data_IF_372095024051
#
_entry.id   IF_372095024051
#
_cell.length_a   1.000
_cell.length_b   1.000
_cell.length_c   1.000
_cell.angle_alpha   90.00
_cell.angle_beta   90.00
_cell.angle_gamma   90.00
#
_symmetry.space_group_name_H-M   'P 1'
#
loop_
_entity.id
_entity.type
_entity.pdbx_description
1 polymer ?
#
# COMPACT_ATOMS: atom_id res chain seq x y z
N UNK A 1 11.00 97.66 -25.26
CA UNK A 1 10.12 96.30 -24.24
C UNK A 1 9.51 95.07 -24.65
N UNK A 2 9.40 94.93 -25.57
CA UNK A 2 8.69 93.55 -26.63
C UNK A 2 9.91 92.18 -26.16
N UNK A 3 10.92 92.74 -26.45
CA UNK A 3 12.22 91.40 -25.90
C UNK A 3 12.15 90.55 -24.59
N UNK A 4 12.02 91.04 -23.61
CA UNK A 4 12.23 91.21 -22.42
C UNK A 4 10.95 89.85 -22.33
N UNK A 5 9.80 90.19 -22.39
CA UNK A 5 8.42 89.79 -22.17
C UNK A 5 8.74 88.32 -22.98
N UNK A 6 9.21 88.44 -24.36
CA UNK A 6 9.59 87.08 -24.58
C UNK A 6 10.94 85.97 -24.49
N UNK A 7 11.57 86.67 -23.60
CA UNK A 7 12.39 85.63 -23.31
C UNK A 7 11.87 84.96 -21.90
N UNK A 8 11.36 85.79 -20.87
CA UNK A 8 10.62 85.37 -20.01
C UNK A 8 9.39 84.43 -19.79
N UNK A 9 8.83 84.33 -21.12
CA UNK A 9 7.81 83.38 -21.55
C UNK A 9 8.24 82.48 -21.98
N UNK A 10 9.50 81.98 -23.13
CA UNK A 10 10.32 80.71 -22.98
C UNK A 10 11.17 80.54 -21.91
N UNK A 11 11.44 81.29 -21.00
CA UNK A 11 12.16 80.46 -20.28
C UNK A 11 11.39 79.97 -19.32
N UNK A 12 9.78 80.84 -19.28
CA UNK A 12 9.21 79.78 -18.05
C UNK A 12 8.61 78.52 -18.48
N UNK A 13 8.18 78.44 -20.32
CA UNK A 13 7.79 77.18 -20.49
C UNK A 13 8.98 76.42 -20.99
N UNK A 14 10.13 76.46 -20.72
CA UNK A 14 11.29 75.67 -21.19
C UNK A 14 10.98 75.16 -19.31
N UNK A 15 10.98 75.85 -18.38
CA UNK A 15 11.27 75.67 -17.10
C UNK A 15 9.85 74.81 -16.21
N UNK A 16 8.85 74.97 -16.98
CA UNK A 16 7.16 74.44 -16.55
C UNK A 16 7.42 72.94 -17.56
N UNK A 17 7.80 72.83 -18.61
CA UNK A 17 8.10 71.67 -19.43
C UNK A 17 9.16 70.47 -19.00
N UNK A 18 10.15 71.21 -18.42
CA UNK A 18 11.01 70.48 -17.09
C UNK A 18 10.50 69.70 -15.97
N UNK A 19 9.89 70.95 -15.62
CA UNK A 19 8.80 70.28 -14.27
C UNK A 19 8.12 69.09 -14.16
N UNK A 20 7.07 69.18 -15.44
CA UNK A 20 6.18 68.27 -16.12
C UNK A 20 7.02 66.66 -16.07
N UNK A 21 8.42 67.28 -17.33
CA UNK A 21 9.65 65.57 -17.12
C UNK A 21 9.77 65.08 -16.03
N UNK A 22 10.26 65.85 -15.21
CA UNK A 22 10.52 65.45 -14.30
C UNK A 22 9.32 64.78 -13.29
N UNK A 23 8.06 65.28 -12.96
CA UNK A 23 7.31 64.80 -12.46
C UNK A 23 6.60 63.42 -13.07
N UNK A 24 6.73 62.83 -14.58
CA UNK A 24 6.71 62.28 -14.95
C UNK A 24 7.42 61.17 -14.60
N UNK A 25 8.79 61.65 -14.80
CA UNK A 25 9.53 60.67 -14.83
C UNK A 25 10.02 60.43 -13.08
N UNK A 26 9.62 61.40 -11.85
CA UNK A 26 9.03 60.72 -10.67
C UNK A 26 7.96 59.60 -10.14
N UNK A 27 7.15 59.95 -10.92
CA UNK A 27 5.56 59.37 -10.68
C UNK A 27 5.58 58.19 -11.71
N UNK A 28 6.64 58.07 -12.33
CA UNK A 28 6.46 55.99 -12.91
C UNK A 28 5.90 55.52 -12.11
N UNK A 29 4.90 54.48 -11.99
CA UNK A 29 4.78 53.20 -11.28
C UNK A 29 5.90 52.50 -11.81
N UNK A 30 6.49 51.93 -10.32
CA UNK A 30 7.57 51.04 -10.17
C UNK A 30 6.90 49.64 -10.26
N UNK A 31 7.89 48.91 -11.19
CA UNK A 31 7.80 47.74 -10.98
C UNK A 31 7.73 46.71 -9.88
N UNK A 32 6.76 45.72 -9.91
CA UNK A 32 6.70 45.54 -8.31
C UNK A 32 6.80 44.13 -8.87
N UNK A 33 7.70 43.62 -7.76
CA UNK A 33 8.64 42.32 -7.89
C UNK A 33 8.09 41.16 -6.99
N UNK A 34 7.38 40.23 -7.46
CA UNK A 34 6.60 39.39 -6.49
C UNK A 34 7.70 38.22 -6.06
N UNK A 35 8.16 37.98 -5.15
CA UNK A 35 8.70 36.28 -4.57
C UNK A 35 8.32 35.17 -4.68
N UNK A 36 8.71 34.34 -5.58
CA UNK A 36 8.28 32.84 -4.90
C UNK A 36 9.47 31.94 -4.68
N UNK A 37 8.97 30.65 -4.25
CA UNK A 37 10.11 30.00 -4.56
C UNK A 37 9.59 28.54 -5.14
N UNK A 38 10.88 27.78 -5.34
CA UNK A 38 10.80 26.37 -6.26
C UNK A 38 10.56 24.93 -5.28
N UNK A 39 9.33 24.53 -5.52
CA UNK A 39 9.34 23.28 -4.85
C UNK A 39 9.11 22.32 -5.73
N UNK A 40 9.19 20.99 -4.98
CA UNK A 40 9.65 19.87 -5.78
C UNK A 40 8.67 18.25 -4.83
N UNK A 41 7.81 17.77 -5.55
CA UNK A 41 7.14 16.61 -4.40
C UNK A 41 8.38 16.17 -3.40
N UNK A 42 8.18 16.38 -2.32
CA UNK A 42 8.81 15.35 -1.52
C UNK A 42 8.46 13.65 -1.42
N UNK A 43 9.14 12.32 -1.20
CA UNK A 43 8.39 11.32 -0.66
C UNK A 43 9.49 10.59 0.27
N UNK A 44 8.41 10.56 1.18
CA UNK A 44 8.88 9.91 2.24
C UNK A 44 8.51 8.06 2.28
N UNK A 45 10.70 7.48 2.52
CA UNK A 45 10.47 6.26 1.98
C UNK A 45 10.62 5.95 4.00
N UNK A 46 9.64 5.14 4.29
CA UNK A 46 9.19 4.56 5.44
C UNK A 46 8.91 3.21 5.58
N UNK A 47 9.64 2.27 7.06
CA UNK A 47 9.22 1.26 7.32
C UNK A 47 7.75 0.67 7.85
N UNK A 48 7.22 -0.32 6.33
CA UNK A 48 5.54 -0.91 7.50
C UNK A 48 6.01 -1.77 8.69
N UNK A 49 7.52 -2.10 8.82
CA UNK A 49 7.57 -3.26 9.75
C UNK A 49 8.66 -2.19 10.97
N UNK A 50 8.33 -2.17 12.17
CA UNK A 50 8.92 -1.89 13.50
C UNK A 50 10.61 -2.65 13.71
N UNK A 51 11.61 -2.28 13.97
CA UNK A 51 12.80 -2.70 13.90
C UNK A 51 14.23 -2.09 14.02
N UNK A 52 15.24 -2.46 14.17
CA UNK A 52 16.46 -1.99 14.12
C UNK A 52 16.74 -1.80 12.93
N UNK A 53 17.41 -0.17 12.39
CA UNK A 53 18.22 0.06 11.05
C UNK A 53 19.60 -0.63 11.04
N UNK A 54 19.45 -1.53 10.37
CA UNK A 54 20.83 -2.38 9.83
C UNK A 54 21.82 -1.55 9.46
N UNK A 55 21.41 -1.22 8.30
CA UNK A 55 22.02 -0.60 7.23
C UNK A 55 21.47 0.97 6.50
N UNK A 56 22.07 1.80 6.26
CA UNK A 56 21.48 2.77 5.12
C UNK A 56 22.36 2.39 4.31
N UNK A 57 21.79 2.29 3.22
CA UNK A 57 23.19 2.49 1.76
C UNK A 57 23.04 3.68 0.72
N UNK A 58 22.18 4.79 1.44
CA UNK A 58 22.20 6.05 0.64
C UNK A 58 22.76 7.05 1.39
N UNK A 59 23.13 8.08 0.64
CA UNK A 59 23.53 9.36 1.97
C UNK A 59 22.74 10.45 1.01
N UNK A 60 22.85 11.72 1.68
CA UNK A 60 22.39 12.79 1.49
C UNK A 60 22.80 13.78 0.02
N UNK A 61 22.40 13.55 -0.82
CA UNK A 61 22.68 13.91 -1.84
C UNK A 61 22.81 13.06 -3.42
N UNK A 62 22.76 11.66 -2.72
CA UNK A 62 22.69 10.81 -3.58
C UNK A 62 21.77 10.69 -4.38
N UNK A 63 21.44 10.38 -6.16
CA UNK A 63 20.56 9.94 -7.04
C UNK A 63 20.43 8.76 -7.37
N UNK A 64 19.56 8.62 -6.61
CA UNK A 64 18.61 7.16 -6.69
C UNK A 64 17.87 6.90 -7.45
N UNK A 65 17.34 5.24 -8.35
CA UNK A 65 16.29 4.88 -9.21
C UNK A 65 15.41 4.24 -8.46
N UNK A 66 13.99 4.39 -9.30
CA UNK A 66 12.92 3.54 -8.45
C UNK A 66 13.57 1.80 -8.32
N UNK A 67 13.19 1.08 -7.60
CA UNK A 67 13.53 -0.04 -6.75
C UNK A 67 14.86 -0.25 -5.95
N UNK A 68 16.08 0.84 -6.27
CA UNK A 68 17.21 0.87 -5.61
C UNK A 68 17.22 0.48 -4.04
N UNK A 69 18.26 -0.01 -3.59
CA UNK A 69 17.26 -0.77 -1.83
C UNK A 69 18.11 0.69 -0.88
N UNK A 70 17.50 1.42 -0.27
CA UNK A 70 17.65 2.52 -0.03
C UNK A 70 18.26 2.27 2.04
N UNK A 71 17.09 1.20 2.80
CA UNK A 71 17.61 1.31 4.19
C UNK A 71 17.33 -0.39 4.05
N UNK A 72 17.92 -1.51 5.36
CA UNK A 72 17.50 -2.90 5.60
C UNK A 72 17.20 -2.77 7.49
N UNK A 73 16.33 -3.24 7.69
CA UNK A 73 15.60 -3.46 9.41
C UNK A 73 16.03 -4.84 9.71
N UNK A 74 16.57 -4.84 10.76
CA UNK A 74 16.73 -6.36 11.43
C UNK A 74 15.48 -6.38 12.31
N UNK A 75 15.04 -7.48 12.10
CA UNK A 75 13.73 -7.49 13.10
C UNK A 75 13.73 -9.29 13.35
N UNK A 76 14.14 -9.37 14.74
CA UNK A 76 14.45 -11.17 14.76
C UNK A 76 13.03 -11.40 15.29
N UNK A 77 12.41 -10.61 15.70
CA UNK A 77 10.88 -11.13 16.13
C UNK A 77 10.01 -12.15 15.09
N UNK A 78 9.90 -10.95 13.85
CA UNK A 78 9.52 -11.56 12.49
C UNK A 78 10.05 -12.67 12.29
N UNK A 79 11.53 -12.83 11.84
CA UNK A 79 11.41 -14.39 11.99
C UNK A 79 11.69 -15.33 12.90
N UNK A 80 11.50 -14.90 14.03
CA UNK A 80 11.19 -15.73 14.99
C UNK A 80 9.04 -16.27 14.60
N UNK A 81 8.61 -15.18 14.21
CA UNK A 81 6.96 -15.26 14.01
C UNK A 81 6.85 -16.14 12.83
N UNK A 82 8.04 -16.18 11.68
CA UNK A 82 7.99 -17.33 10.11
C UNK A 82 8.35 -18.42 10.89
N UNK A 83 9.48 -18.86 11.88
CA UNK A 83 9.19 -19.94 11.96
C UNK A 83 7.91 -20.67 13.01
N UNK A 84 7.33 -19.85 13.61
CA UNK A 84 6.47 -20.13 14.57
C UNK A 84 5.38 -20.29 13.36
N UNK A 85 4.76 -19.62 12.14
CA UNK A 85 4.00 -19.84 11.13
C UNK A 85 4.24 -21.13 10.58
N UNK A 86 5.26 -21.33 9.73
CA UNK A 86 6.16 -22.34 9.57
C UNK A 86 5.47 -23.70 9.78
N UNK A 87 5.87 -23.73 11.23
CA UNK A 87 5.75 -24.59 12.60
C UNK A 87 4.11 -25.41 12.60
N UNK A 88 3.31 -24.26 12.29
CA UNK A 88 1.96 -24.18 12.41
C UNK A 88 1.51 -25.01 11.04
N UNK A 89 2.00 -24.78 10.17
CA UNK A 89 1.57 -24.95 8.53
C UNK A 89 2.43 -26.43 8.42
N UNK A 90 3.19 -26.84 8.60
CA UNK A 90 3.58 -27.92 9.07
C UNK A 90 2.73 -29.01 9.60
N UNK A 91 2.60 -28.81 10.99
CA UNK A 91 1.15 -29.47 11.62
C UNK A 91 0.14 -29.64 10.83
N UNK A 92 -0.63 -28.47 10.36
CA UNK A 92 -1.97 -28.47 9.48
C UNK A 92 -1.91 -29.05 8.51
N UNK A 93 -0.86 -29.20 7.84
CA UNK A 93 -0.46 -30.02 6.49
C UNK A 93 0.05 -31.92 6.88
N UNK A 94 0.51 -32.02 7.81
CA UNK A 94 0.36 -33.38 8.30
C UNK A 94 -0.51 -33.76 9.13
N UNK A 95 -1.48 -33.19 9.21
CA UNK A 95 -3.29 -33.25 9.66
C UNK A 95 -3.98 -33.63 8.39
N UNK A 96 -3.61 -32.71 7.66
CA UNK A 96 -4.79 -32.58 6.35
C UNK A 96 -3.86 -33.98 5.59
N UNK A 97 -2.92 -34.26 5.30
CA UNK A 97 -2.25 -35.80 4.91
C UNK A 97 -2.52 -37.22 6.12
N UNK A 98 -2.82 -36.53 6.53
CA UNK A 98 -3.32 -38.38 7.43
C UNK A 98 -5.04 -38.41 7.42
N UNK A 99 -5.44 -37.13 7.15
CA UNK A 99 -6.98 -37.77 7.09
C UNK A 99 -6.96 -37.67 5.50
N UNK A 100 -6.38 -37.10 4.08
CA UNK A 100 -6.62 -37.98 2.83
C UNK A 100 -5.91 -39.10 2.67
N UNK A 101 -4.90 -39.42 3.51
CA UNK A 101 -4.41 -41.09 3.60
C UNK A 101 -5.95 -41.98 4.18
N UNK A 102 -6.81 -41.30 4.45
CA UNK A 102 -8.12 -42.10 5.84
C UNK A 102 -7.21 -43.46 6.50
N UNK A 103 -8.11 -44.94 6.39
CA UNK A 103 -7.90 -45.48 7.53
C UNK A 103 -6.44 -46.21 7.07
N UNK A 104 -5.67 -46.47 8.35
CA UNK A 104 -4.49 -47.35 8.02
C UNK A 104 -5.00 -49.17 7.47
N UNK A 105 -3.54 -49.48 6.47
CA UNK A 105 -3.91 -50.65 5.95
C UNK A 105 -4.24 -51.69 7.17
N UNK A 106 -3.40 -51.84 8.40
CA UNK A 106 -4.02 -52.52 9.17
C UNK A 106 -5.55 -52.72 9.83
N UNK A 107 -6.07 -51.18 9.93
CA UNK A 107 -7.44 -51.38 9.92
C UNK A 107 -8.30 -52.07 9.30
N UNK A 108 -7.92 -51.66 8.13
CA UNK A 108 -9.10 -52.15 6.75
C UNK A 108 -8.83 -53.45 7.14
N UNK A 109 -7.65 -54.14 6.92
CA UNK A 109 -7.32 -55.58 7.16
C UNK A 109 -8.53 -56.43 8.21
N UNK A 110 -7.99 -55.59 9.05
CA UNK A 110 -8.74 -56.55 10.49
C UNK A 110 -10.17 -56.11 10.10
N UNK A 111 -10.79 -54.88 10.18
CA UNK A 111 -12.00 -55.18 9.72
C UNK A 111 -12.54 -56.06 8.58
N UNK A 112 -12.08 -56.16 7.11
CA UNK A 112 -12.34 -56.89 6.56
C UNK A 112 -12.58 -58.17 7.25
N UNK A 113 -11.03 -58.94 8.16
CA UNK A 113 -11.44 -60.34 8.55
C UNK A 113 -12.12 -60.68 9.11
N UNK A 114 -12.47 -59.55 10.05
CA UNK A 114 -13.75 -59.39 10.78
C UNK A 114 -15.50 -60.07 9.92
N UNK A 115 -15.32 -59.14 8.89
CA UNK A 115 -16.13 -59.06 8.13
C UNK A 115 -16.66 -60.46 7.51
N UNK A 116 -15.09 -60.90 6.51
CA UNK A 116 -15.20 -62.29 6.44
C UNK A 116 -15.74 -64.22 7.57
N UNK A 117 -15.29 -63.52 9.04
CA UNK A 117 -15.03 -64.45 9.85
C UNK A 117 -17.04 -64.30 9.96
N UNK A 118 -17.43 -63.08 9.74
CA UNK A 118 -19.37 -62.74 10.55
C UNK A 118 -19.68 -64.19 8.84
N UNK A 119 -19.41 -63.76 7.91
CA UNK A 119 -20.03 -63.96 6.47
C UNK A 119 -20.08 -65.57 6.42
N UNK A 120 -18.76 -66.11 6.96
CA UNK A 120 -18.92 -67.94 7.03
C UNK A 120 -19.75 -68.40 8.14
N UNK A 121 -20.16 -67.51 9.32
CA UNK A 121 -20.76 -67.94 10.02
C UNK A 121 -22.58 -67.67 9.81
N UNK A 122 -23.01 -66.47 8.74
CA UNK A 122 -23.80 -66.68 8.23
C UNK A 122 -24.46 -67.50 7.15
N UNK A 123 -23.28 -67.79 6.54
CA UNK A 123 -23.49 -69.34 5.53
C UNK A 123 -23.43 -70.35 6.21
N UNK A 124 -22.88 -70.71 7.37
CA UNK A 124 -23.20 -71.86 7.74
C UNK A 124 -24.39 -71.73 8.28
N UNK A 125 -25.19 -70.77 8.73
CA UNK A 125 -26.32 -70.90 10.26
C UNK A 125 -27.37 -70.38 9.00
N UNK A 126 -26.88 -70.33 7.08
CA UNK A 126 -28.49 -70.22 6.29
C UNK A 126 -27.91 -71.64 5.56
N UNK A 127 -27.26 -72.15 5.21
CA UNK A 127 -27.09 -73.94 4.90
C UNK A 127 -27.59 -74.50 5.84
N UNK A 128 -27.90 -74.28 7.33
CA UNK A 128 -28.76 -74.99 8.47
C UNK A 128 -29.62 -74.69 8.48
N UNK A 129 -30.65 -73.78 8.23
CA UNK A 129 -31.58 -73.31 8.46
C UNK A 129 -31.95 -74.01 7.00
N UNK A 130 -31.56 -73.98 5.82
CA UNK A 130 -32.46 -74.55 5.04
C UNK A 130 -32.96 -75.81 4.69
N UNK A 131 -31.69 -76.65 5.40
CA UNK A 131 -31.13 -78.10 6.05
C UNK A 131 -33.01 -78.23 6.75
N UNK A 132 -33.19 -77.34 7.44
CA UNK A 132 -33.87 -77.63 8.63
C UNK A 132 -35.47 -77.75 8.36
N UNK A 133 -35.29 -76.74 7.16
CA UNK A 133 -36.45 -76.49 6.40
C UNK A 133 -36.90 -77.29 5.08
N UNK A 134 -36.31 -78.18 5.20
CA UNK A 134 -36.18 -79.35 4.07
C UNK A 134 -36.74 -80.17 4.67
N UNK A 135 -36.33 -80.64 6.07
CA UNK A 135 -36.82 -81.45 7.04
C UNK A 135 -37.94 -81.28 7.35
N UNK A 136 -38.42 -80.33 8.07
CA UNK A 136 -39.67 -79.83 8.32
C UNK A 136 -40.95 -79.59 7.53
N UNK A 137 -40.26 -79.68 5.94
CA UNK A 137 -41.51 -79.64 4.67
C UNK A 137 -41.58 -81.11 4.73
N UNK A 138 -40.73 -81.83 5.04
CA UNK A 138 -41.12 -83.98 4.87
C UNK A 138 -41.72 -83.89 5.81
N UNK A 139 -41.88 -83.53 6.73
CA UNK A 139 -42.51 -83.85 8.07
C UNK A 139 -41.95 -84.52 9.14
N UNK A 140 -39.91 -84.02 9.15
CA UNK A 140 -39.01 -84.88 9.99
C UNK A 140 -38.87 -83.73 11.23
N UNK A 141 -39.22 -82.76 10.78
CA UNK A 141 -38.39 -81.80 12.16
C UNK A 141 -39.93 -81.05 12.66
N UNK A 142 -39.47 -80.72 14.21
CA UNK A 142 -40.50 -79.50 14.21
C UNK A 142 -40.54 -78.11 14.05
N UNK A 143 -41.59 -77.68 13.80
CA UNK A 143 -41.82 -76.11 14.07
C UNK A 143 -40.82 -75.43 14.57
N UNK A 144 -40.84 -75.51 15.47
CA UNK A 144 -40.05 -75.07 16.85
C UNK A 144 -38.21 -75.44 16.28
N UNK A 145 -37.77 -76.31 15.94
CA UNK A 145 -36.45 -76.29 15.46
C UNK A 145 -36.09 -75.44 13.89
N UNK A 146 -37.18 -75.32 12.92
CA UNK A 146 -37.17 -74.34 11.96
C UNK A 146 -37.41 -73.46 11.96
N UNK A 147 -37.87 -72.84 13.25
CA UNK A 147 -37.86 -71.26 13.88
C UNK A 147 -36.56 -70.86 14.82
N UNK A 148 -36.05 -71.79 15.61
CA UNK A 148 -34.97 -71.67 16.05
C UNK A 148 -33.91 -71.52 14.77
N UNK A 149 -33.46 -72.77 14.13
CA UNK A 149 -32.54 -72.02 12.98
C UNK A 149 -33.24 -70.91 11.77
N UNK A 150 -34.51 -71.00 11.37
CA UNK A 150 -34.52 -69.64 10.95
C UNK A 150 -34.02 -68.51 11.84
N UNK A 151 -34.46 -68.06 13.50
CA UNK A 151 -33.77 -66.94 14.11
C UNK A 151 -31.82 -66.94 13.99
N UNK A 152 -31.66 -67.92 14.52
CA UNK A 152 -29.81 -68.04 13.85
C UNK A 152 -29.52 -67.85 12.79
N UNK A 153 -30.11 -67.96 11.52
CA UNK A 153 -30.08 -67.80 10.32
C UNK A 153 -29.77 -65.96 9.86
N UNK A 154 -30.92 -65.16 10.43
CA UNK A 154 -31.40 -63.53 10.57
C UNK A 154 -30.50 -63.12 11.45
N UNK A 155 -30.20 -63.64 12.69
CA UNK A 155 -29.34 -63.26 13.60
C UNK A 155 -27.73 -62.91 13.00
N UNK A 156 -27.49 -64.24 12.70
CA UNK A 156 -26.00 -64.30 11.27
C UNK A 156 -25.98 -63.42 10.35
N UNK A 157 -26.87 -63.31 10.00
CA UNK A 157 -26.77 -62.30 8.58
C UNK A 157 -27.06 -60.63 9.11
N UNK A 158 -27.51 -60.42 10.15
CA UNK A 158 -27.79 -58.81 10.55
C UNK A 158 -26.18 -58.50 11.00
N UNK A 159 -25.30 -60.20 11.95
CA UNK A 159 -24.06 -59.42 12.29
C UNK A 159 -23.44 -59.47 10.87
N UNK A 160 -23.42 -60.32 10.08
CA UNK A 160 -22.35 -59.81 8.76
C UNK A 160 -22.66 -58.74 8.39
N UNK A 161 -24.07 -58.21 8.03
CA UNK A 161 -24.20 -56.86 7.46
C UNK A 161 -23.48 -55.99 8.04
N UNK A 162 -23.84 -55.72 9.56
CA UNK A 162 -22.74 -54.79 10.84
C UNK A 162 -21.21 -55.11 10.63
N UNK A 163 -21.35 -56.23 10.58
CA UNK A 163 -19.64 -56.16 9.93
C UNK A 163 -19.40 -55.68 8.63
N UNK A 164 -19.34 -55.90 7.26
CA UNK A 164 -19.83 -55.39 6.64
C UNK A 164 -19.65 -53.94 6.41
N UNK A 165 -20.59 -52.89 7.30
CA UNK A 165 -20.69 -51.66 7.30
C UNK A 165 -19.69 -51.25 7.65
N UNK A 166 -18.87 -51.71 8.88
CA UNK A 166 -17.90 -51.15 9.61
C UNK A 166 -16.67 -51.61 8.58
N UNK A 167 -16.49 -52.52 7.82
CA UNK A 167 -15.31 -52.76 6.86
C UNK A 167 -15.36 -51.79 5.58
N UNK A 168 -16.86 -51.62 5.75
CA UNK A 168 -16.73 -50.43 4.33
C UNK A 168 -16.48 -48.78 4.79
N UNK A 169 -17.03 -48.59 6.39
CA UNK A 169 -16.47 -47.17 6.74
C UNK A 169 -14.88 -46.91 6.71
N UNK A 170 -14.27 -48.05 7.00
CA UNK A 170 -12.72 -48.55 7.24
C UNK A 170 -12.42 -48.18 6.09
N UNK A 171 -12.80 -48.99 4.86
CA UNK A 171 -12.26 -48.20 3.13
C UNK A 171 -12.55 -46.97 2.97
N UNK A 172 -13.46 -46.14 3.19
CA UNK A 172 -14.04 -44.78 2.82
C UNK A 172 -12.86 -44.20 3.76
N UNK A 173 -12.33 -44.22 4.83
CA UNK A 173 -11.40 -43.33 5.18
C UNK A 173 -12.48 -42.34 5.81
N UNK A 174 -11.74 -41.10 6.23
CA UNK A 174 -12.59 -39.57 6.32
C UNK A 174 -13.70 -38.93 5.59
N UNK A 175 -14.66 -38.78 6.48
CA UNK A 175 -15.59 -37.98 5.25
C UNK A 175 -14.99 -36.97 4.20
N UNK A 176 -16.09 -36.42 3.48
CA UNK A 176 -15.51 -35.37 2.32
C UNK A 176 -15.80 -34.14 3.38
N UNK A 177 -16.46 -33.61 4.67
CA UNK A 177 -16.80 -32.88 5.27
C UNK A 177 -15.24 -32.55 5.82
N UNK A 178 -14.79 -33.89 6.30
CA UNK A 178 -13.36 -33.84 7.43
C UNK A 178 -12.13 -33.66 6.42
N UNK A 179 -11.88 -34.07 5.03
CA UNK A 179 -10.91 -33.99 4.06
C UNK A 179 -11.22 -32.32 4.01
N UNK A 180 -12.17 -31.50 3.57
CA UNK A 180 -12.36 -30.56 3.53
C UNK A 180 -11.87 -29.70 4.76
N UNK A 181 -12.73 -30.09 5.70
CA UNK A 181 -12.25 -29.07 6.88
C UNK A 181 -10.68 -29.07 6.95
N UNK A 182 -10.03 -30.29 6.99
CA UNK A 182 -8.63 -30.92 7.12
C UNK A 182 -7.84 -29.97 6.19
N UNK A 183 -8.20 -29.38 5.07
CA UNK A 183 -7.81 -28.91 4.18
C UNK A 183 -7.73 -27.26 3.77
N UNK A 184 -8.87 -27.22 4.55
CA UNK A 184 -9.51 -25.24 4.92
C UNK A 184 -8.32 -25.11 6.21
N UNK A 185 -7.60 -25.96 6.62
CA UNK A 185 -7.15 -25.43 8.29
C UNK A 185 -5.39 -25.08 7.53
N UNK A 186 -5.28 -26.30 6.90
CA UNK A 186 -3.81 -26.30 6.19
C UNK A 186 -3.85 -24.49 5.74
N UNK A 187 -4.73 -24.88 4.25
CA UNK A 187 -4.77 -23.25 3.72
C UNK A 187 -4.64 -22.33 4.78
N UNK A 188 -5.26 -21.99 5.93
CA UNK A 188 -5.44 -20.43 6.67
C UNK A 188 -4.15 -20.56 7.31
N UNK A 189 -3.54 -21.72 7.53
CA UNK A 189 -1.72 -21.75 8.10
C UNK A 189 -0.82 -21.69 7.26
N UNK A 190 -0.96 -21.62 6.05
CA UNK A 190 -0.23 -20.84 4.76
C UNK A 190 -0.68 -19.93 4.74
N UNK A 191 -1.53 -19.33 4.62
CA UNK A 191 -2.08 -17.90 5.03
C UNK A 191 -1.38 -16.86 5.58
N UNK A 192 -1.28 -17.66 7.24
CA UNK A 192 -0.32 -16.98 8.16
C UNK A 192 1.30 -17.28 7.66
N UNK A 193 1.46 -18.14 6.90
CA UNK A 193 3.13 -17.78 7.01
C UNK A 193 3.30 -17.09 5.21
N UNK A 194 2.75 -17.01 4.29
CA UNK A 194 2.55 -15.94 3.81
C UNK A 194 1.99 -14.62 4.47
N UNK A 195 1.47 -14.26 5.38
CA UNK A 195 1.29 -12.74 5.90
C UNK A 195 2.73 -12.47 6.76
N UNK A 196 3.51 -13.31 7.13
CA UNK A 196 4.45 -12.85 7.50
C UNK A 196 5.44 -12.72 6.64
N UNK A 197 5.89 -13.54 5.34
CA UNK A 197 6.95 -13.27 4.35
C UNK A 197 6.39 -12.15 4.05
N UNK A 198 5.02 -11.18 3.78
CA UNK A 198 4.96 -10.06 3.06
C UNK A 198 6.14 -9.10 3.77
N UNK A 199 5.71 -9.09 5.32
CA UNK A 199 6.54 -8.15 6.29
C UNK A 199 7.78 -8.42 5.83
N UNK A 200 8.32 -9.59 6.03
CA UNK A 200 9.71 -10.17 5.66
C UNK A 200 10.57 -9.13 4.53
N UNK A 201 9.37 -8.97 3.49
CA UNK A 201 10.32 -8.21 2.03
C UNK A 201 10.10 -6.76 2.48
N UNK A 202 9.12 -6.03 3.26
CA UNK A 202 8.93 -4.70 3.57
C UNK A 202 10.92 -4.60 4.37
N UNK A 203 11.33 -5.38 4.99
CA UNK A 203 12.14 -5.66 5.83
C UNK A 203 13.48 -4.75 5.37
N UNK A 204 13.49 -4.96 3.62
CA UNK A 204 14.66 -4.14 2.77
C UNK A 204 13.27 -3.26 2.16
N UNK A 205 13.70 -1.59 2.33
CA UNK A 205 13.17 -0.70 2.02
C UNK A 205 13.82 -0.33 0.57
N UNK A 206 12.81 0.37 -0.51
CA UNK A 206 13.52 0.64 -1.93
C UNK A 206 12.92 1.98 -2.01
N UNK A 207 13.55 2.58 -2.92
CA UNK A 207 13.19 3.84 -3.16
C UNK A 207 12.18 3.57 -4.26
N UNK A 208 10.96 4.78 -3.93
CA UNK A 208 9.72 4.45 -4.82
C UNK A 208 9.61 5.32 -5.64
N UNK A 209 10.56 6.31 -6.00
CA UNK A 209 10.27 6.93 -7.37
C UNK A 209 12.31 7.16 -7.69
N UNK A 210 12.42 7.68 -8.71
CA UNK A 210 13.85 8.43 -9.68
C UNK A 210 13.84 9.69 -8.51
N UNK A 211 15.13 10.16 -8.27
CA UNK A 211 15.06 10.85 -7.02
C UNK A 211 16.30 11.11 -6.36
N UNK A 212 16.44 12.40 -5.74
CA UNK A 212 17.53 12.58 -5.13
C UNK A 212 17.19 12.42 -3.51
N UNK A 213 18.01 12.43 -2.86
CA UNK A 213 18.41 11.58 -1.41
C UNK A 213 18.01 13.04 -0.69
N UNK A 214 17.05 14.12 0.08
CA UNK A 214 16.90 15.21 0.51
C UNK A 214 17.58 14.89 2.13
N UNK A 215 17.45 14.21 2.86
CA UNK A 215 17.63 14.06 3.73
C UNK A 215 17.51 12.61 4.30
N UNK A 216 18.40 12.00 5.27
CA UNK A 216 18.55 10.63 6.27
C UNK A 216 18.19 10.87 7.63
N UNK A 217 17.18 10.50 8.20
CA UNK A 217 16.71 10.48 9.87
C UNK A 217 16.91 10.21 10.39
N UNK A 218 17.31 8.23 10.34
CA UNK A 218 17.57 7.87 11.05
C UNK A 218 18.75 6.83 10.17
N UNK A 219 20.07 6.57 11.48
CA UNK A 219 21.21 5.72 11.08
C UNK A 219 21.18 4.46 11.42
N UNK A 220 22.05 3.34 10.37
CA UNK A 220 22.85 2.44 11.31
C UNK A 220 22.68 2.22 12.79
N UNK A 221 21.87 1.25 13.37
CA UNK A 221 21.61 0.99 14.87
C UNK A 221 20.41 1.55 15.20
N UNK A 222 19.87 2.75 14.98
CA UNK A 222 18.73 3.18 15.18
C UNK A 222 17.93 2.58 15.37
N UNK A 223 16.40 2.71 16.04
CA UNK A 223 14.91 2.18 15.96
C UNK A 223 14.21 3.08 15.19
N UNK A 224 13.96 2.03 14.50
CA UNK A 224 12.13 2.81 13.76
C UNK A 224 11.11 2.09 13.97
N UNK A 225 10.02 3.05 14.38
CA UNK A 225 8.66 3.11 14.08
C UNK A 225 8.27 2.59 13.08
N UNK A 226 7.23 1.60 13.20
CA UNK A 226 6.36 1.71 11.93
C UNK A 226 5.73 2.85 11.44
N UNK A 227 6.20 2.74 10.39
CA UNK A 227 5.29 3.93 9.54
C UNK A 227 6.64 5.25 9.56
N UNK A 228 7.43 5.24 10.32
CA UNK A 228 8.73 6.32 10.51
C UNK A 228 9.10 7.08 9.19
N UNK A 229 9.40 7.68 8.93
CA UNK A 229 10.27 7.95 7.81
C UNK A 229 11.82 8.41 8.01
N UNK A 230 12.72 7.28 7.61
CA UNK A 230 13.86 6.98 6.98
C UNK A 230 14.73 7.93 6.68
N UNK A 231 14.17 8.10 5.52
CA UNK A 231 14.96 8.49 4.01
C UNK A 231 13.85 9.51 3.77
N UNK A 232 14.19 10.67 3.20
CA UNK A 232 13.16 11.76 2.42
C UNK A 232 14.20 11.71 0.88
N UNK A 233 13.26 11.37 0.13
CA UNK A 233 13.45 11.75 -1.32
C UNK A 233 12.76 12.61 -1.97
N UNK A 234 13.53 13.80 -3.05
CA UNK A 234 12.75 15.07 -4.05
C UNK A 234 12.81 14.38 -4.93
N UNK A 235 11.78 14.45 -5.63
CA UNK A 235 11.04 14.33 -7.34
C UNK A 235 11.38 15.51 -8.20
N UNK A 236 12.73 15.61 -8.59
CA UNK A 236 13.35 17.59 -9.67
C UNK A 236 12.21 16.68 -10.34
N UNK A 237 11.53 16.14 -10.71
CA UNK A 237 10.88 16.54 -12.33
C UNK A 237 9.59 16.83 -12.27
N UNK A 238 9.28 16.54 -10.75
CA UNK A 238 7.95 17.07 -10.21
C UNK A 238 8.50 18.40 -9.65
N UNK A 239 8.30 19.48 -10.20
CA UNK A 239 8.52 20.60 -9.53
C UNK A 239 7.47 21.97 -10.27
N UNK A 240 7.39 22.47 -9.00
CA UNK A 240 6.68 24.21 -9.14
C UNK A 240 6.88 25.07 -8.61
N UNK A 241 6.84 26.30 -9.13
CA UNK A 241 6.60 27.27 -8.70
C UNK A 241 5.52 27.94 -7.34
N UNK A 242 5.99 27.98 -6.46
CA UNK A 242 4.83 28.40 -5.24
C UNK A 242 5.20 30.00 -4.77
N UNK A 243 4.07 30.89 -5.56
CA UNK A 243 3.84 32.51 -5.41
C UNK A 243 3.43 32.99 -4.41
N UNK A 244 3.01 33.89 -3.60
CA UNK A 244 2.37 34.71 -3.03
C UNK A 244 1.63 35.83 -3.50
N UNK A 245 0.15 35.73 -4.49
CA UNK A 245 -0.14 36.62 -5.02
C UNK A 245 -0.93 37.68 -4.65
N UNK A 246 -0.80 39.15 -4.08
CA UNK A 246 -1.53 40.14 -3.50
C UNK A 246 -2.86 40.13 -4.49
N UNK A 247 -3.97 39.92 -3.27
CA UNK A 247 -5.11 40.51 -4.21
C UNK A 247 -5.58 41.21 -5.50
N UNK A 248 -4.63 42.16 -4.84
CA UNK A 248 -5.04 43.80 -6.61
C UNK A 248 -4.15 43.31 -7.76
N UNK A 249 -3.11 41.66 -7.50
CA UNK A 249 -2.61 41.17 -9.04
C UNK A 249 -3.49 39.76 -9.53
N UNK A 250 -4.49 39.59 -8.89
CA UNK A 250 -4.92 37.83 -8.85
C UNK A 250 -5.64 38.20 -10.24
N UNK A 251 -5.91 38.94 -10.99
CA UNK A 251 -6.32 39.05 -12.30
C UNK A 251 -5.29 38.21 -13.73
N UNK A 252 -4.02 38.70 -13.06
CA UNK A 252 -2.83 38.59 -13.64
C UNK A 252 -2.37 36.64 -13.77
N UNK A 253 -3.05 36.22 -12.71
CA UNK A 253 -2.60 34.67 -12.65
C UNK A 253 -3.58 33.96 -12.33
N UNK A 254 -4.56 33.72 -13.44
CA UNK A 254 -5.52 33.56 -13.90
C UNK A 254 -4.84 31.72 -14.17
N UNK A 255 -6.03 30.62 -14.14
CA UNK A 255 -5.26 29.35 -14.02
C UNK A 255 -5.26 29.27 -15.43
N UNK A 256 -4.21 28.60 -15.98
CA UNK A 256 -3.54 28.49 -17.48
C UNK A 256 -2.73 29.69 -18.17
N UNK A 257 -2.61 30.94 -17.73
CA UNK A 257 -1.65 32.33 -18.12
C UNK A 257 -0.46 31.90 -17.55
N UNK A 258 0.60 32.18 -18.53
CA UNK A 258 1.98 31.86 -18.35
C UNK A 258 2.44 33.30 -18.07
N UNK A 259 3.28 32.95 -17.43
CA UNK A 259 4.56 34.25 -17.80
C UNK A 259 5.57 33.62 -16.77
N UNK A 260 6.26 35.04 -17.07
CA UNK A 260 7.80 34.84 -16.97
C UNK A 260 8.32 35.10 -15.69
N UNK A 261 9.53 34.42 -15.05
CA UNK A 261 10.08 34.30 -13.65
C UNK A 261 12.06 34.25 -13.60
N UNK A 262 12.30 35.23 -13.29
CA UNK A 262 13.69 35.01 -12.76
C UNK A 262 14.13 33.91 -12.43
N UNK A 263 15.21 33.65 -11.91
CA UNK A 263 16.02 32.87 -10.84
C UNK A 263 17.25 33.40 -10.57
N UNK A 264 17.35 33.84 -9.35
CA UNK A 264 18.78 34.69 -9.32
C UNK A 264 19.86 33.65 -9.38
N UNK A 265 19.55 32.68 -8.73
CA UNK A 265 20.66 31.51 -8.31
C UNK A 265 21.28 30.93 -9.85
N UNK A 266 20.30 31.13 -10.91
CA UNK A 266 20.77 30.63 -11.85
C UNK A 266 21.01 31.53 -12.88
N UNK A 267 20.62 32.86 -12.87
CA UNK A 267 21.01 33.46 -13.76
C UNK A 267 20.66 33.64 -14.91
N UNK A 268 19.15 32.84 -15.03
CA UNK A 268 18.36 32.60 -15.91
C UNK A 268 16.80 33.24 -15.67
N UNK A 269 15.74 33.30 -17.11
CA UNK A 269 14.42 33.10 -17.23
C UNK A 269 14.02 31.86 -17.24
N UNK A 270 13.06 31.86 -16.78
CA UNK A 270 12.13 30.56 -17.24
C UNK A 270 10.80 31.14 -17.37
N UNK A 271 9.98 30.46 -18.21
CA UNK A 271 8.37 30.41 -18.46
C UNK A 271 7.55 29.29 -17.46
N UNK A 272 6.81 30.10 -16.97
CA UNK A 272 5.58 28.94 -16.17
C UNK A 272 4.33 29.39 -16.40
N UNK A 273 3.49 28.11 -16.12
CA UNK A 273 1.98 28.34 -16.60
C UNK A 273 1.11 28.03 -15.34
N UNK A 274 0.28 28.91 -14.99
CA UNK A 274 -0.07 28.94 -13.38
C UNK A 274 -1.19 27.21 -13.90
N UNK A 275 -0.72 26.29 -12.50
CA UNK A 275 -1.44 24.87 -12.52
C UNK A 275 -3.01 25.06 -11.57
N UNK A 276 -2.27 26.19 -10.72
CA UNK A 276 -3.70 26.18 -9.35
C UNK A 276 -3.78 27.64 -8.92
N UNK A 277 -4.38 28.25 -8.21
CA UNK A 277 -4.37 29.41 -7.57
C UNK A 277 -5.56 28.59 -6.41
N UNK A 278 -5.38 29.42 -5.14
CA UNK A 278 -5.76 29.12 -3.71
C UNK A 278 -6.96 29.76 -4.02
N UNK A 279 -7.89 28.76 -3.27
CA UNK A 279 -9.49 29.50 -3.29
C UNK A 279 -9.64 30.11 -1.95
N UNK A 280 -8.65 30.32 -0.54
CA UNK A 280 -8.68 30.75 0.10
C UNK A 280 -7.20 31.73 0.50
N UNK A 281 -7.80 33.10 1.00
CA UNK A 281 -6.42 34.03 0.83
C UNK A 281 -6.15 33.76 2.58
N UNK A 282 -4.41 33.87 2.33
CA UNK A 282 -3.75 33.70 3.51
C UNK A 282 -3.25 35.41 3.92
N UNK A 283 -3.40 35.38 5.19
CA UNK A 283 -2.91 37.07 5.80
C UNK A 283 -1.26 36.56 5.38
N UNK A 284 -0.75 37.42 4.27
CA UNK A 284 0.40 37.60 4.21
C UNK A 284 1.15 38.25 6.09
N UNK A 285 1.54 37.27 6.36
CA UNK A 285 2.71 37.40 7.74
C UNK A 285 3.65 38.45 7.48
N UNK A 286 3.66 39.68 6.75
CA UNK A 286 4.76 40.02 6.53
C UNK A 286 4.14 41.83 6.41
N UNK A 287 5.02 42.22 7.11
CA UNK A 287 4.68 44.05 7.19
C UNK A 287 2.63 44.50 7.51
N UNK A 288 2.65 44.90 8.42
CA UNK A 288 1.55 45.98 8.55
C UNK A 288 2.62 47.62 7.82
N UNK A 289 2.08 47.43 6.53
CA UNK A 289 2.63 49.01 5.81
C UNK A 289 2.04 49.87 6.56
N UNK A 290 1.91 50.48 7.51
CA UNK A 290 1.91 51.84 7.80
C UNK A 290 1.81 52.74 6.79
N UNK A 291 0.64 52.93 5.74
CA UNK A 291 0.02 53.87 5.13
C UNK A 291 -1.26 53.84 4.86
N UNK A 292 -1.76 54.96 5.30
CA UNK A 292 -2.64 55.56 5.75
C UNK A 292 -4.14 55.32 4.72
N UNK A 293 -4.45 54.20 3.61
CA UNK A 293 -5.71 54.47 2.59
C UNK A 293 -5.16 53.13 2.31
N UNK A 294 -5.08 51.70 2.34
CA UNK A 294 -4.76 50.60 2.31
C UNK A 294 -5.95 49.31 3.33
N UNK A 295 -6.69 48.99 2.73
CA UNK A 295 -7.36 48.02 3.62
C UNK A 295 -6.41 46.74 3.19
N UNK A 296 -6.38 45.68 4.92
CA UNK A 296 -5.40 44.69 4.86
C UNK A 296 -5.71 43.61 3.71
N UNK A 297 -5.18 43.62 3.06
CA UNK A 297 -4.57 42.98 1.62
C UNK A 297 -4.81 41.63 1.41
N UNK A 298 -5.30 40.63 1.79
CA UNK A 298 -5.14 39.21 1.85
C UNK A 298 -3.74 38.68 0.38
N UNK A 299 -3.40 37.66 0.82
CA UNK A 299 -2.57 37.15 -0.08
C UNK A 299 -3.14 35.50 -0.76
N UNK A 300 -2.99 35.35 -1.93
CA UNK A 300 -3.18 33.87 -2.68
C UNK A 300 -1.77 33.27 -3.01
N UNK A 301 -2.08 32.17 -2.36
CA UNK A 301 -1.10 31.11 -3.35
C UNK A 301 -1.34 30.75 -4.36
N UNK A 302 -0.51 30.70 -5.68
CA UNK A 302 -0.14 30.17 -7.13
C UNK A 302 0.72 29.13 -6.67
N UNK A 303 0.30 28.24 -7.63
CA UNK A 303 1.01 27.24 -7.89
C UNK A 303 1.82 27.30 -9.42
N UNK A 304 2.27 27.33 -10.16
CA UNK A 304 2.83 26.97 -11.69
C UNK A 304 3.82 26.27 -11.91
N UNK A 305 3.79 25.61 -12.61
CA UNK A 305 4.36 24.56 -13.44
C UNK A 305 5.51 25.19 -14.42
N UNK A 306 6.64 24.96 -14.82
CA UNK A 306 7.64 25.36 -15.69
C UNK A 306 7.34 24.60 -16.98
N UNK A 307 7.56 25.53 -17.52
CA UNK A 307 7.47 24.88 -19.34
C UNK A 307 8.47 24.09 -19.84
N UNK A 308 9.36 24.76 -19.00
CA UNK A 308 10.75 23.33 -19.74
C UNK A 308 11.41 23.42 -18.56
N UNK A 309 12.36 22.05 -18.86
CA UNK A 309 13.13 21.45 -17.82
C UNK A 309 13.98 22.47 -17.42
N UNK A 310 13.93 22.88 -15.64
CA UNK A 310 14.51 23.39 -15.09
C UNK A 310 16.09 22.97 -14.73
N UNK A 311 17.05 22.70 -15.62
CA UNK A 311 18.56 21.75 -15.05
C UNK A 311 19.07 22.72 -13.76
N UNK A 312 19.61 21.74 -13.11
CA UNK A 312 20.72 22.44 -11.70
C UNK A 312 19.25 23.46 -10.36
N UNK A 313 18.36 23.08 -10.87
CA UNK A 313 17.72 23.78 -9.38
C UNK A 313 17.59 23.12 -7.92
N UNK A 314 17.59 23.50 -7.37
CA UNK A 314 17.21 23.26 -6.16
C UNK A 314 16.14 23.88 -5.27
N UNK A 315 15.35 22.81 -4.35
CA UNK A 315 13.97 23.48 -3.73
C UNK A 315 14.51 24.50 -2.61
N UNK A 316 13.41 25.51 -2.98
CA UNK A 316 13.50 26.90 -2.16
C UNK A 316 14.51 28.11 -2.75
N UNK A 317 14.99 27.50 -4.11
CA UNK A 317 15.69 28.51 -4.88
C UNK A 317 14.65 30.00 -5.00
N UNK A 318 14.66 31.06 -4.87
CA UNK A 318 13.83 32.26 -5.06
C UNK A 318 13.66 32.18 -6.87
N UNK A 319 12.46 32.75 -7.30
CA UNK A 319 11.92 33.24 -8.56
C UNK A 319 11.46 34.70 -8.60
N UNK A 320 11.81 35.29 -9.07
CA UNK A 320 11.68 36.87 -8.72
C UNK A 320 10.20 37.05 -10.18
N UNK A 321 9.37 37.50 -10.30
CA UNK A 321 8.16 37.57 -11.10
C UNK A 321 7.48 39.07 -11.27
N UNK A 322 8.04 39.84 -12.48
CA UNK A 322 7.83 41.32 -12.26
C UNK A 322 6.55 41.49 -12.94
N UNK A 323 5.77 42.56 -12.43
CA UNK A 323 4.76 42.88 -12.43
C UNK A 323 4.19 44.01 -13.41
N UNK A 324 4.14 43.98 -14.73
CA UNK A 324 3.88 45.79 -15.33
C UNK A 324 2.88 46.23 -14.14
N UNK A 325 2.78 47.48 -14.03
CA UNK A 325 1.73 48.00 -13.67
C UNK A 325 1.10 47.99 -14.31
#
# INVERSE_FOLDING_TARGET
MLDKNKAILTGGGALLLGLIVLFYLAYRPKDEVLQGFLEAREYSVSSKVPGRIEKVFVKKGDHIKKGDLVFSISSPELEAKLAQAEAGHKAAKALSDEVKRGSRDETINSARDIWQAAKSQATLAKETYKRVQDLYDNGVASLQKRDEAYAAYESTKYNESAAYQKYKMALGGASSESKIAAKAKESAALGQVNEVESYLKDVKATAPIDGEVSNVLLSGGELSPKGFPVVLMIDLKDSWLKISVPEKYLSEFKVGKEFEGYIPALKKSAKFRVKYLSVMGDFATWKATNNSNTYDMKSYEVEAIPLEKLENFRVGMSVLVTIKP
#
